data_IF_698147405551
#
_entry.id   IF_698147405551
#
_cell.length_a   1.000
_cell.length_b   1.000
_cell.length_c   1.000
_cell.angle_alpha   90.00
_cell.angle_beta   90.00
_cell.angle_gamma   90.00
#
_symmetry.space_group_name_H-M   'P 1'
#
loop_
_entity.id
_entity.type
_entity.pdbx_description
1 polymer ?
#
# COMPACT_ATOMS: atom_id res chain seq x y z
N UNK A 1 -6.29 -11.96 6.34
CA UNK A 1 -5.18 -11.55 4.81
C UNK A 1 -4.55 -11.85 5.76
N UNK A 2 -3.31 -12.66 5.13
CA UNK A 2 -2.07 -13.18 5.76
C UNK A 2 -1.15 -12.86 4.01
N UNK A 3 0.29 -12.82 4.29
CA UNK A 3 1.01 -12.79 3.30
C UNK A 3 2.29 -13.50 3.81
N UNK A 4 3.12 -13.67 2.79
CA UNK A 4 4.03 -14.32 3.05
C UNK A 4 5.39 -13.45 2.88
N UNK A 5 6.24 -12.91 4.01
CA UNK A 5 7.25 -11.52 3.56
C UNK A 5 8.78 -12.51 3.97
N UNK A 6 9.63 -13.22 3.04
CA UNK A 6 10.88 -13.62 3.29
C UNK A 6 10.37 -14.79 4.33
N UNK A 7 9.10 -15.82 3.50
CA UNK A 7 8.85 -17.13 4.07
C UNK A 7 8.45 -16.52 5.53
N UNK A 8 7.76 -15.79 5.86
CA UNK A 8 7.77 -15.81 7.16
C UNK A 8 6.18 -15.13 6.88
N UNK A 9 5.10 -15.51 7.94
CA UNK A 9 3.99 -15.18 7.90
C UNK A 9 3.41 -13.52 8.14
N UNK A 10 3.21 -12.69 7.79
CA UNK A 10 2.49 -11.99 7.92
C UNK A 10 1.25 -11.40 7.89
N UNK A 11 0.35 -10.59 8.85
CA UNK A 11 -0.86 -10.98 9.50
C UNK A 11 -1.38 -9.22 9.00
N UNK A 12 -2.54 -8.99 7.86
CA UNK A 12 -2.48 -7.27 7.69
C UNK A 12 -4.06 -7.62 7.98
N UNK A 13 -4.59 -5.90 8.16
CA UNK A 13 -5.91 -5.69 8.08
C UNK A 13 -6.24 -6.16 6.64
N UNK A 14 -7.69 -5.93 6.72
CA UNK A 14 -8.28 -5.97 4.89
C UNK A 14 -7.53 -5.12 4.47
N UNK A 15 -7.87 -3.43 5.01
CA UNK A 15 -7.36 -2.36 4.84
C UNK A 15 -5.95 -2.75 4.06
N UNK A 16 -5.18 -3.13 4.61
CA UNK A 16 -3.70 -2.55 4.63
C UNK A 16 -3.79 -3.68 3.30
N UNK A 17 -4.36 -5.07 3.41
CA UNK A 17 -4.01 -6.00 2.33
C UNK A 17 -4.77 -5.61 1.19
N UNK A 18 -5.76 -4.76 0.97
CA UNK A 18 -6.38 -4.50 0.21
C UNK A 18 -5.52 -3.40 -0.58
N UNK A 19 -4.45 -2.65 -0.15
CA UNK A 19 -3.68 -1.58 -0.81
C UNK A 19 -2.64 -1.95 -1.26
N UNK A 20 -2.01 -3.24 -0.38
CA UNK A 20 -0.89 -4.13 -0.85
C UNK A 20 -1.15 -5.14 -1.94
N UNK A 21 -2.42 -5.25 -2.52
CA UNK A 21 -3.06 -5.83 -3.78
C UNK A 21 -2.84 -4.98 -4.65
N UNK A 22 -3.37 -3.91 -4.51
CA UNK A 22 -3.08 -3.06 -6.01
C UNK A 22 -1.71 -2.44 -6.16
N UNK A 23 -0.77 -2.31 -4.96
CA UNK A 23 0.13 -1.98 -6.01
C UNK A 23 0.95 -3.42 -6.65
N UNK A 24 0.71 -4.59 -6.27
CA UNK A 24 1.41 -5.80 -6.32
C UNK A 24 0.74 -6.26 -8.20
N UNK A 25 -0.31 -5.77 -8.10
CA UNK A 25 -1.16 -5.87 -9.41
C UNK A 25 -0.59 -4.99 -10.56
N UNK A 26 0.26 -3.74 -10.24
CA UNK A 26 0.44 -2.83 -10.79
C UNK A 26 2.09 -2.06 -10.53
N UNK A 27 2.96 -3.30 -10.13
CA UNK A 27 4.10 -2.83 -9.81
C UNK A 27 4.48 -1.51 -10.84
N UNK A 28 5.24 -0.38 -10.34
CA UNK A 28 5.78 0.87 -10.68
C UNK A 28 4.96 1.79 -11.27
N UNK A 29 3.50 1.49 -10.82
CA UNK A 29 2.25 2.97 -10.98
C UNK A 29 2.43 3.30 -9.68
N UNK A 30 2.13 4.49 -10.45
CA UNK A 30 2.56 5.36 -9.16
C UNK A 30 0.96 5.48 -8.65
N UNK A 31 0.25 5.54 -7.63
CA UNK A 31 -0.97 6.22 -7.32
C UNK A 31 -0.95 7.14 -6.48
N UNK A 32 -2.42 7.73 -6.62
CA UNK A 32 -2.44 9.25 -5.74
C UNK A 32 -3.02 8.67 -4.82
N UNK A 33 -3.05 9.45 -3.51
CA UNK A 33 -3.82 9.33 -2.23
C UNK A 33 -5.48 9.23 -2.27
N UNK A 34 -5.61 9.98 -2.93
CA UNK A 34 -7.15 9.97 -3.66
C UNK A 34 -7.68 8.64 -4.74
N UNK A 35 -6.74 8.31 -5.21
CA UNK A 35 -7.26 6.90 -6.03
C UNK A 35 -7.53 6.01 -5.06
N UNK A 36 -6.13 5.63 -3.99
CA UNK A 36 -5.98 4.76 -3.35
C UNK A 36 -7.27 4.67 -2.03
N UNK A 37 -7.18 5.61 -1.80
CA UNK A 37 -8.60 6.09 -0.88
C UNK A 37 -9.94 5.58 -1.76
N UNK A 38 -10.05 5.97 -2.93
CA UNK A 38 -11.34 5.79 -3.51
C UNK A 38 -11.54 3.90 -3.76
N UNK A 39 -10.00 3.47 -3.92
CA UNK A 39 -10.38 2.19 -4.50
C UNK A 39 -10.53 1.19 -3.15
N UNK A 40 -10.15 1.73 -1.86
CA UNK A 40 -10.42 0.57 -0.90
C UNK A 40 -11.07 0.93 -0.22
N UNK A 41 -11.67 2.44 0.21
CA UNK A 41 -12.36 2.77 1.04
C UNK A 41 -13.92 3.52 0.46
N UNK A 42 -13.63 3.67 -1.31
CA UNK A 42 -14.93 4.06 -1.48
C UNK A 42 -14.69 5.71 -1.95
N UNK A 43 -15.54 5.78 -3.37
CA UNK A 43 -15.63 7.17 -3.58
C UNK A 43 -16.53 8.47 -2.61
N UNK A 44 -17.05 7.62 -1.34
CA UNK A 44 -17.80 8.38 -0.46
C UNK A 44 -16.17 9.06 0.72
N UNK A 45 -15.63 8.48 0.43
CA UNK A 45 -14.07 8.85 1.38
C UNK A 45 -13.50 9.88 0.63
N UNK A 46 -13.65 10.29 -0.35
CA UNK A 46 -12.67 11.34 -1.10
C UNK A 46 -12.56 12.47 -0.56
N UNK A 47 -10.96 13.16 -0.42
CA UNK A 47 -10.29 13.73 0.37
C UNK A 47 -9.95 13.54 2.00
N UNK A 48 -10.18 12.23 2.72
CA UNK A 48 -9.76 11.66 3.92
C UNK A 48 -8.38 11.56 3.50
N UNK A 49 -7.76 11.85 2.80
CA UNK A 49 -6.29 10.94 2.40
C UNK A 49 -5.13 10.57 3.17
N UNK A 50 -5.82 11.38 4.79
CA UNK A 50 -4.78 10.78 6.11
C UNK A 50 -4.56 9.91 6.34
N UNK A 51 -5.84 8.63 5.73
CA UNK A 51 -6.65 7.39 6.48
C UNK A 51 -5.41 6.98 5.97
N UNK A 52 -4.65 6.81 4.41
CA UNK A 52 -4.51 6.47 3.16
C UNK A 52 -2.41 6.17 4.44
N UNK A 53 -2.40 7.32 4.39
CA UNK A 53 -1.30 8.11 4.76
C UNK A 53 -0.62 6.94 6.46
N UNK A 54 -1.45 6.33 7.24
CA UNK A 54 -1.57 5.96 8.10
C UNK A 54 -2.10 4.16 8.31
N UNK A 55 -2.12 3.92 6.74
CA UNK A 55 -2.05 2.53 6.41
C UNK A 55 -1.04 2.32 5.99
N UNK A 56 -0.35 2.94 5.05
CA UNK A 56 0.48 2.78 4.57
C UNK A 56 1.79 2.76 5.33
N UNK A 57 1.67 3.46 6.68
CA UNK A 57 2.52 3.39 7.48
C UNK A 57 2.56 1.82 8.09
N UNK A 58 1.56 1.71 8.96
CA UNK A 58 1.27 0.26 9.29
C UNK A 58 1.50 -0.93 8.90
N UNK A 59 1.28 -0.62 7.59
CA UNK A 59 1.38 -1.49 6.59
C UNK A 59 3.27 -1.92 6.01
N UNK A 60 3.82 -0.69 5.83
CA UNK A 60 5.24 -0.75 5.51
C UNK A 60 5.83 -1.28 7.07
N UNK A 61 5.42 -1.11 7.87
CA UNK A 61 6.80 -1.38 9.38
C UNK A 61 5.95 -2.77 9.67
N UNK A 62 4.65 -3.52 9.60
CA UNK A 62 4.15 -5.22 9.29
C UNK A 62 5.24 -6.14 8.35
N UNK A 63 5.37 -5.56 7.14
CA UNK A 63 6.05 -5.88 5.75
C UNK A 63 7.57 -6.14 6.28
N UNK A 64 7.84 -5.02 7.17
CA UNK A 64 9.61 -5.03 7.92
C UNK A 64 10.35 -4.84 6.55
N UNK A 65 11.13 -5.43 6.36
CA UNK A 65 12.45 -5.19 4.82
C UNK A 65 11.23 -5.33 3.62
N UNK A 66 10.04 -5.53 3.53
CA UNK A 66 9.68 -6.03 2.27
C UNK A 66 8.63 -4.29 2.25
N UNK A 67 8.62 -3.68 3.46
CA UNK A 67 8.02 -2.39 3.17
C UNK A 67 9.32 -0.99 2.57
N UNK A 68 9.84 -1.63 2.28
CA UNK A 68 11.12 -0.33 1.76
C UNK A 68 10.18 -0.43 0.09
N UNK A 69 10.04 -1.24 -0.49
CA UNK A 69 9.37 -1.47 -2.11
C UNK A 69 8.28 -0.32 -1.99
N UNK A 70 7.73 -0.13 -0.87
CA UNK A 70 6.82 0.66 -1.18
C UNK A 70 7.11 2.03 -0.74
N UNK A 71 7.43 2.90 -1.85
CA UNK A 71 8.17 4.20 -2.09
C UNK A 71 6.66 4.95 -2.23
N UNK A 72 7.32 6.68 -1.39
CA UNK A 72 6.86 7.66 -1.43
C UNK A 72 7.11 8.35 -2.86
N UNK A 73 5.55 8.38 -3.80
CA UNK A 73 6.07 9.46 -4.75
C UNK A 73 5.83 10.97 -4.38
N UNK A 74 7.00 11.99 -4.07
CA UNK A 74 6.63 13.16 -3.41
C UNK A 74 5.74 13.83 -4.33
N UNK A 75 4.79 14.71 -3.89
CA UNK A 75 3.39 15.18 -4.24
C UNK A 75 2.19 14.61 -5.07
N UNK A 76 2.38 13.62 -5.14
CA UNK A 76 1.83 12.31 -6.02
C UNK A 76 0.83 11.48 -5.28
N UNK A 77 1.84 10.44 -4.66
CA UNK A 77 1.22 9.55 -3.49
C UNK A 77 2.21 8.39 -3.33
N UNK A 78 2.01 6.86 -3.84
CA UNK A 78 2.94 5.96 -3.26
C UNK A 78 2.34 5.02 -4.63
N UNK A 79 3.92 3.94 -4.63
CA UNK A 79 4.28 3.38 -5.59
C UNK A 79 4.73 2.34 -5.60
N UNK A 80 5.02 0.82 -5.56
CA UNK A 80 5.76 -0.73 -5.39
C UNK A 80 6.50 -0.31 -6.58
N UNK A 81 8.00 -0.72 -6.25
CA UNK A 81 9.41 -0.73 -7.37
C UNK A 81 10.05 -1.63 -6.87
N UNK A 82 10.66 -2.30 -7.45
CA UNK A 82 12.04 -2.49 -7.40
C UNK A 82 11.79 -4.41 -7.38
N UNK A 83 11.18 -5.01 -7.06
CA UNK A 83 10.66 -6.02 -6.58
C UNK A 83 10.72 -7.10 -7.29
N UNK A 84 11.06 -6.99 -8.77
CA UNK A 84 11.04 -7.81 -9.88
C UNK A 84 11.91 -7.75 -10.79
N UNK A 85 13.17 -7.07 -10.38
CA UNK A 85 13.87 -7.37 -11.28
C UNK A 85 15.17 -8.43 -11.12
#
# INVERSE_FOLDING_TARGET
HTVLVDGKSVSLTYKEYEILKIFLMHPGMAYTRNQLLSEVWGIDSYGETRTVDMHIKTLRQKLGDGGRYITTVRNVGYKMEGYND
#
